data_IF_887900066895
#
_entry.id   IF_887900066895
#
_cell.length_a   1.000
_cell.length_b   1.000
_cell.length_c   1.000
_cell.angle_alpha   90.00
_cell.angle_beta   90.00
_cell.angle_gamma   90.00
#
_symmetry.space_group_name_H-M   'P 1'
#
loop_
_entity.id
_entity.type
_entity.pdbx_description
1 polymer ?
#
# COMPACT_ATOMS: atom_id res chain seq x y z
N UNK A 1 -38.19 68.08 23.41
CA UNK A 1 -37.93 68.34 22.09
C UNK A 1 -36.41 66.43 21.86
N UNK A 2 -37.34 66.16 21.02
CA UNK A 2 -36.52 64.57 20.44
C UNK A 2 -35.38 64.46 19.93
N UNK A 3 -34.36 64.43 20.22
CA UNK A 3 -33.03 64.39 19.29
C UNK A 3 -32.74 63.90 18.05
N UNK A 4 -32.90 64.86 17.11
CA UNK A 4 -33.18 64.56 15.57
C UNK A 4 -32.24 63.74 15.10
N UNK A 5 -31.03 62.99 15.85
CA UNK A 5 -29.74 63.01 15.13
C UNK A 5 -30.24 61.21 15.69
N UNK A 6 -30.91 60.80 17.04
CA UNK A 6 -31.33 59.56 17.03
C UNK A 6 -32.40 59.63 16.01
N UNK A 7 -33.06 60.09 15.86
CA UNK A 7 -34.53 59.83 14.63
C UNK A 7 -33.69 59.45 13.19
N UNK A 8 -32.70 60.35 13.15
CA UNK A 8 -31.88 60.13 11.42
C UNK A 8 -31.18 58.74 11.64
N UNK A 9 -30.79 58.18 12.66
CA UNK A 9 -30.00 56.69 12.76
C UNK A 9 -30.93 55.70 12.74
N UNK A 10 -32.36 55.85 13.13
CA UNK A 10 -33.01 54.56 13.09
C UNK A 10 -33.70 54.84 11.84
N UNK A 11 -34.33 56.07 11.28
CA UNK A 11 -34.95 55.99 9.79
C UNK A 11 -33.62 55.32 8.86
N UNK A 12 -32.42 55.68 9.29
CA UNK A 12 -31.78 55.11 8.44
C UNK A 12 -31.26 53.63 8.35
N UNK A 13 -31.49 52.61 9.59
CA UNK A 13 -31.55 51.56 9.70
C UNK A 13 -33.12 50.48 8.88
N UNK A 14 -33.89 51.40 9.16
CA UNK A 14 -35.14 51.26 8.67
C UNK A 14 -35.12 51.22 6.98
N UNK A 15 -34.40 52.05 6.30
CA UNK A 15 -34.53 52.61 5.20
C UNK A 15 -33.29 51.55 4.26
N UNK A 16 -31.98 51.14 5.06
CA UNK A 16 -31.07 50.15 4.75
C UNK A 16 -31.30 48.46 4.46
N UNK A 17 -32.36 48.50 5.53
CA UNK A 17 -33.02 47.36 5.58
C UNK A 17 -34.15 46.92 4.16
N UNK A 18 -35.21 47.74 4.31
CA UNK A 18 -35.84 48.13 2.99
C UNK A 18 -35.29 48.09 1.65
N UNK A 19 -34.25 48.62 1.46
CA UNK A 19 -33.02 48.50 0.12
C UNK A 19 -32.83 47.22 -0.01
N UNK A 20 -32.23 46.51 0.98
CA UNK A 20 -32.13 45.22 0.93
C UNK A 20 -32.91 44.14 0.53
N UNK A 21 -34.13 44.54 1.39
CA UNK A 21 -34.90 43.29 0.56
C UNK A 21 -36.07 43.87 -0.44
N UNK A 22 -35.85 44.88 -1.22
CA UNK A 22 -36.41 45.61 -2.45
C UNK A 22 -35.15 44.83 -3.62
N UNK A 23 -34.49 45.15 -3.45
CA UNK A 23 -33.09 45.37 -4.31
C UNK A 23 -32.48 43.56 -4.17
N UNK A 24 -32.59 42.59 -2.80
CA UNK A 24 -33.19 41.10 -2.71
C UNK A 24 -34.26 40.87 -3.48
N UNK A 25 -35.38 40.81 -3.76
CA UNK A 25 -36.28 40.47 -4.15
C UNK A 25 -36.36 40.62 -5.53
N UNK A 26 -35.56 42.02 -6.34
CA UNK A 26 -35.23 42.56 -7.73
C UNK A 26 -34.15 41.26 -8.40
N UNK A 27 -33.22 41.09 -7.46
CA UNK A 27 -32.31 39.79 -7.96
C UNK A 27 -32.62 38.50 -8.09
N UNK A 28 -33.48 38.22 -6.71
CA UNK A 28 -34.10 37.18 -6.82
C UNK A 28 -34.62 36.42 -7.65
N UNK A 29 -35.47 37.98 -8.42
CA UNK A 29 -36.61 37.17 -9.80
C UNK A 29 -35.44 37.69 -11.30
N UNK A 30 -34.48 37.71 -11.07
CA UNK A 30 -33.87 38.04 -12.37
C UNK A 30 -33.17 36.19 -12.61
N UNK A 31 -32.53 36.30 -11.25
CA UNK A 31 -31.80 34.56 -11.32
C UNK A 31 -32.94 33.35 -11.65
N UNK A 32 -33.64 33.44 -10.76
CA UNK A 32 -35.04 32.55 -11.12
C UNK A 32 -35.42 32.41 -12.35
N UNK A 33 -35.65 33.37 -12.68
CA UNK A 33 -36.22 33.48 -14.11
C UNK A 33 -35.13 32.75 -15.30
N UNK A 34 -33.60 32.67 -14.86
CA UNK A 34 -32.84 32.08 -15.99
C UNK A 34 -32.86 30.94 -15.53
N UNK A 35 -32.39 30.24 -14.29
CA UNK A 35 -32.70 29.24 -13.19
C UNK A 35 -33.90 28.31 -13.82
N UNK A 36 -35.22 28.91 -13.90
CA UNK A 36 -36.10 28.14 -14.25
C UNK A 36 -36.30 27.92 -16.10
N UNK A 37 -35.89 29.13 -17.27
CA UNK A 37 -35.51 28.42 -18.08
C UNK A 37 -34.72 27.68 -18.47
N UNK A 38 -33.68 27.46 -17.92
CA UNK A 38 -32.76 26.28 -17.71
C UNK A 38 -33.42 25.07 -16.97
N UNK A 39 -33.81 25.04 -16.35
CA UNK A 39 -34.40 23.83 -15.22
C UNK A 39 -35.83 23.41 -16.35
N UNK A 40 -36.55 24.16 -17.35
CA UNK A 40 -37.67 24.62 -17.72
C UNK A 40 -37.30 23.49 -19.17
N UNK A 41 -35.74 23.47 -19.96
CA UNK A 41 -35.72 22.92 -20.64
C UNK A 41 -34.74 21.98 -20.11
N UNK A 42 -35.35 21.48 -19.08
CA UNK A 42 -34.83 19.99 -18.51
C UNK A 42 -35.93 19.09 -18.65
N UNK A 43 -37.14 19.93 -17.80
CA UNK A 43 -38.17 19.08 -17.50
C UNK A 43 -39.35 19.57 -18.95
N UNK A 44 -39.30 20.34 -19.47
CA UNK A 44 -39.94 20.70 -20.81
C UNK A 44 -39.14 20.15 -21.77
N UNK A 45 -38.17 18.99 -21.65
CA UNK A 45 -38.04 17.97 -22.92
C UNK A 45 -38.71 16.82 -23.12
N UNK A 46 -39.34 17.65 -24.28
CA UNK A 46 -40.48 16.71 -25.04
C UNK A 46 -40.63 15.73 -24.51
N UNK A 47 -41.64 14.88 -24.50
CA UNK A 47 -41.77 13.47 -24.57
C UNK A 47 -41.38 13.11 -26.23
N UNK A 48 -40.45 13.44 -26.40
CA UNK A 48 -39.55 12.44 -27.81
C UNK A 48 -39.92 10.72 -27.05
N UNK A 49 -40.76 10.12 -27.42
CA UNK A 49 -40.58 9.08 -27.21
C UNK A 49 -39.23 8.46 -27.59
N UNK A 50 -37.86 8.50 -27.00
CA UNK A 50 -37.02 7.84 -27.06
C UNK A 50 -36.97 6.50 -27.23
N UNK A 51 -36.45 6.22 -28.48
CA UNK A 51 -36.67 4.95 -28.61
C UNK A 51 -35.39 3.91 -27.92
N UNK A 52 -35.74 2.63 -27.87
CA UNK A 52 -34.41 1.87 -26.83
C UNK A 52 -33.56 1.67 -27.85
N UNK A 53 -33.68 1.78 -29.16
CA UNK A 53 -32.38 1.45 -30.17
C UNK A 53 -31.53 2.53 -29.79
N UNK A 54 -31.82 3.35 -29.38
CA UNK A 54 -31.40 5.30 -29.34
C UNK A 54 -30.36 4.88 -28.32
N UNK A 55 -31.42 4.41 -26.92
CA UNK A 55 -30.42 4.26 -25.58
C UNK A 55 -29.30 3.38 -25.69
N UNK A 56 -29.77 1.93 -26.70
CA UNK A 56 -28.19 1.05 -27.40
C UNK A 56 -27.26 1.63 -27.70
N UNK A 57 -27.37 2.62 -28.91
CA UNK A 57 -26.52 3.26 -29.37
C UNK A 57 -25.82 4.44 -28.24
N UNK A 58 -26.36 4.98 -27.70
CA UNK A 58 -25.63 5.89 -26.21
C UNK A 58 -25.03 4.81 -25.84
N UNK A 59 -25.27 3.74 -25.29
CA UNK A 59 -24.24 2.88 -24.29
C UNK A 59 -23.11 2.65 -25.03
N UNK A 60 -23.89 1.59 -26.50
CA UNK A 60 -22.30 1.64 -27.62
C UNK A 60 -21.28 2.59 -27.72
N UNK A 61 -21.71 3.87 -27.76
CA UNK A 61 -20.67 5.25 -27.95
C UNK A 61 -19.91 5.63 -26.40
N UNK A 62 -21.13 5.69 -25.59
CA UNK A 62 -19.90 5.87 -24.15
C UNK A 62 -19.00 4.34 -23.81
N UNK A 63 -19.73 3.36 -23.87
CA UNK A 63 -18.52 1.92 -24.09
C UNK A 63 -17.50 1.77 -24.47
N UNK A 64 -17.72 2.37 -25.92
CA UNK A 64 -16.42 2.38 -27.11
C UNK A 64 -15.37 3.58 -26.00
N UNK A 65 -15.74 4.64 -25.93
CA UNK A 65 -15.23 6.00 -25.44
C UNK A 65 -14.38 5.52 -24.39
N UNK A 66 -15.14 4.89 -23.08
CA UNK A 66 -14.42 4.75 -21.74
C UNK A 66 -13.25 3.62 -22.70
N UNK A 67 -13.60 2.37 -23.08
CA UNK A 67 -12.66 1.31 -23.84
C UNK A 67 -11.79 2.04 -23.78
N UNK A 68 -11.79 2.88 -25.22
CA UNK A 68 -10.35 3.79 -25.84
C UNK A 68 -9.68 4.45 -24.54
N UNK A 69 -10.33 5.06 -23.51
CA UNK A 69 -9.35 6.12 -22.75
C UNK A 69 -9.13 4.96 -21.77
N UNK A 70 -9.52 4.17 -21.13
CA UNK A 70 -8.17 3.16 -20.77
C UNK A 70 -7.56 2.87 -21.40
N UNK A 71 -7.28 2.06 -22.64
CA UNK A 71 -6.32 1.64 -23.70
C UNK A 71 -5.71 2.60 -23.82
N UNK A 72 -5.78 4.15 -24.55
CA UNK A 72 -4.67 5.14 -24.44
C UNK A 72 -3.99 5.33 -23.19
N UNK A 73 -4.79 5.42 -22.23
CA UNK A 73 -4.02 5.52 -21.23
C UNK A 73 -3.31 4.32 -19.93
N UNK A 74 -3.26 3.07 -20.68
CA UNK A 74 -2.60 2.13 -19.77
C UNK A 74 -1.32 2.32 -19.67
N UNK A 75 -0.38 3.05 -20.40
CA UNK A 75 0.86 3.11 -20.61
C UNK A 75 1.32 4.31 -20.10
N UNK A 76 2.21 4.86 -19.62
CA UNK A 76 1.79 4.74 -17.66
C UNK A 76 0.18 4.74 -17.56
N UNK A 77 0.03 4.38 -16.49
CA UNK A 77 -1.32 3.63 -16.05
C UNK A 77 -1.72 5.34 -15.48
N UNK A 78 -2.69 5.75 -16.11
CA UNK A 78 -3.24 6.94 -15.23
C UNK A 78 -5.01 7.38 -16.03
N UNK A 79 -5.30 6.13 -16.71
CA UNK A 79 -6.73 5.51 -16.78
C UNK A 79 -7.56 6.11 -15.70
N UNK A 80 -7.84 5.98 -14.47
CA UNK A 80 -8.47 6.27 -13.35
C UNK A 80 -9.07 8.30 -13.81
N UNK A 81 -7.91 8.53 -13.76
CA UNK A 81 -7.23 10.31 -14.21
C UNK A 81 -8.42 10.64 -15.16
N UNK A 82 -7.77 9.76 -16.36
CA UNK A 82 -7.77 10.40 -17.93
C UNK A 82 -9.44 9.93 -18.19
N UNK A 83 -10.27 8.81 -17.83
CA UNK A 83 -11.54 8.48 -17.88
C UNK A 83 -12.19 8.79 -16.96
N UNK A 84 -12.68 9.12 -15.70
CA UNK A 84 -13.95 9.62 -14.75
C UNK A 84 -15.21 9.92 -15.74
N UNK A 85 -14.85 11.13 -16.80
CA UNK A 85 -15.97 11.59 -17.37
C UNK A 85 -16.88 10.61 -18.48
N UNK A 86 -15.80 10.02 -19.29
CA UNK A 86 -16.11 8.39 -20.23
C UNK A 86 -16.64 7.39 -19.29
N UNK A 87 -16.14 7.44 -17.97
CA UNK A 87 -16.77 6.31 -16.97
C UNK A 87 -18.57 6.87 -16.89
N UNK A 88 -18.52 7.84 -15.94
CA UNK A 88 -20.12 8.30 -15.71
C UNK A 88 -20.75 8.72 -16.93
N UNK A 89 -20.61 8.87 -18.06
CA UNK A 89 -21.61 8.37 -19.27
C UNK A 89 -21.39 7.45 -19.32
N UNK A 90 -21.09 6.59 -20.02
CA UNK A 90 -20.94 5.11 -19.41
C UNK A 90 -22.55 4.34 -18.55
N UNK A 91 -21.82 4.42 -17.29
CA UNK A 91 -22.62 4.23 -16.45
C UNK A 91 -24.26 4.89 -16.45
N UNK A 92 -24.19 6.08 -16.58
CA UNK A 92 -26.19 6.96 -16.62
C UNK A 92 -26.59 6.66 -18.28
N UNK A 93 -25.69 5.31 -19.10
CA UNK A 93 -25.57 5.06 -20.40
C UNK A 93 -27.30 4.09 -20.00
N UNK A 94 -25.94 3.05 -19.16
CA UNK A 94 -26.15 1.72 -18.83
C UNK A 94 -27.56 1.82 -18.10
N UNK A 95 -27.69 2.64 -17.01
CA UNK A 95 -29.07 3.18 -16.11
C UNK A 95 -30.37 3.77 -17.03
N UNK A 96 -29.89 4.51 -17.75
CA UNK A 96 -30.87 5.07 -18.52
C UNK A 96 -31.52 4.01 -19.30
N UNK A 97 -30.58 2.78 -19.89
CA UNK A 97 -30.92 1.11 -20.77
C UNK A 97 -31.61 0.36 -20.00
N UNK A 98 -31.69 0.52 -18.86
CA UNK A 98 -32.62 -0.25 -17.71
C UNK A 98 -33.30 0.18 -17.18
N UNK A 99 -33.71 1.24 -17.41
CA UNK A 99 -34.84 2.14 -16.11
C UNK A 99 -35.81 2.30 -17.66
N UNK A 100 -35.10 3.16 -18.70
CA UNK A 100 -36.31 3.18 -19.50
C UNK A 100 -37.41 2.69 -19.91
N UNK A 101 -38.65 3.50 -20.03
CA UNK A 101 -39.78 2.11 -20.91
C UNK A 101 -39.75 2.99 -22.43
N UNK A 102 -40.12 2.32 -23.27
CA UNK A 102 -40.42 3.09 -24.89
C UNK A 102 -41.69 3.75 -24.45
N UNK A 103 -42.63 4.60 -25.54
CA UNK A 103 -43.73 5.19 -25.97
C UNK A 103 -44.97 3.91 -26.38
N UNK A 104 -44.43 2.74 -26.48
CA UNK A 104 -45.01 2.02 -26.80
C UNK A 104 -45.31 1.02 -25.04
N UNK A 105 -44.89 1.43 -24.25
CA UNK A 105 -45.13 0.61 -22.61
C UNK A 105 -43.55 -0.67 -22.64
N UNK A 106 -43.14 -1.00 -23.88
CA UNK A 106 -41.77 -1.44 -23.25
C UNK A 106 -41.07 -0.90 -22.78
N UNK A 107 -40.65 -1.93 -21.83
CA UNK A 107 -39.42 -1.70 -21.08
C UNK A 107 -37.75 -2.40 -22.05
N UNK A 108 -37.18 -1.22 -22.20
CA UNK A 108 -35.84 -1.28 -22.82
C UNK A 108 -35.17 -2.62 -22.60
N UNK A 109 -34.57 -2.71 -21.00
CA UNK A 109 -34.27 -3.93 -20.35
C UNK A 109 -35.12 -5.16 -20.56
N UNK A 110 -36.54 -5.36 -20.69
CA UNK A 110 -37.17 -6.74 -21.86
C UNK A 110 -36.55 -6.87 -22.95
N UNK A 111 -36.25 -5.85 -23.69
CA UNK A 111 -36.12 -6.15 -24.87
C UNK A 111 -34.36 -6.53 -25.28
N UNK A 112 -33.92 -5.74 -24.27
CA UNK A 112 -32.58 -6.29 -24.68
C UNK A 112 -32.02 -7.40 -23.59
N UNK A 113 -32.40 -7.36 -22.52
CA UNK A 113 -31.64 -8.12 -21.16
C UNK A 113 -32.03 -9.45 -21.39
N UNK A 114 -31.31 -10.68 -21.13
CA UNK A 114 -31.77 -11.62 -20.65
C UNK A 114 -32.68 -12.52 -22.12
N UNK A 115 -32.67 -11.60 -23.26
CA UNK A 115 -33.50 -12.20 -24.44
C UNK A 115 -32.52 -13.70 -24.91
N UNK A 116 -30.84 -13.46 -25.11
CA UNK A 116 -29.86 -14.23 -25.44
C UNK A 116 -29.21 -14.85 -24.26
N UNK A 117 -28.44 -16.17 -24.23
CA UNK A 117 -27.87 -16.69 -23.46
C UNK A 117 -26.24 -15.99 -23.21
N UNK A 118 -25.49 -15.44 -23.98
CA UNK A 118 -24.46 -14.86 -23.64
C UNK A 118 -24.45 -13.48 -23.06
N UNK A 119 -26.11 -12.03 -22.83
CA UNK A 119 -26.44 -11.15 -22.34
C UNK A 119 -25.06 -10.23 -22.44
N UNK A 120 -24.72 -9.97 -23.95
CA UNK A 120 -23.69 -9.35 -23.87
C UNK A 120 -23.54 -7.95 -23.50
N UNK A 121 -24.74 -7.20 -23.69
CA UNK A 121 -24.85 -5.48 -22.79
C UNK A 121 -24.21 -5.83 -21.55
N UNK A 122 -24.95 -6.72 -21.10
CA UNK A 122 -24.54 -7.02 -19.05
C UNK A 122 -23.37 -7.55 -19.27
N UNK A 123 -23.00 -8.67 -19.94
CA UNK A 123 -21.14 -9.13 -19.60
C UNK A 123 -20.24 -7.59 -20.03
N UNK A 124 -21.03 -6.96 -20.84
CA UNK A 124 -20.07 -6.03 -21.42
C UNK A 124 -19.31 -4.76 -20.15
N UNK A 125 -21.21 -4.26 -19.87
CA UNK A 125 -20.75 -3.31 -18.76
C UNK A 125 -20.44 -3.73 -17.58
N UNK A 126 -20.75 -5.34 -16.96
CA UNK A 126 -19.77 -5.88 -15.95
C UNK A 126 -18.68 -5.53 -16.18
N UNK A 127 -17.84 -6.35 -17.21
CA UNK A 127 -16.34 -5.89 -17.25
C UNK A 127 -15.54 -4.77 -17.34
N UNK A 128 -16.39 -3.63 -17.83
CA UNK A 128 -15.82 -2.29 -18.11
C UNK A 128 -16.05 -1.52 -16.98
N UNK A 129 -17.04 -1.61 -15.87
CA UNK A 129 -17.38 -1.14 -14.30
C UNK A 129 -16.55 -2.48 -13.66
N UNK A 130 -15.84 -3.96 -13.89
CA UNK A 130 -14.66 -4.51 -13.29
C UNK A 130 -13.79 -3.75 -13.35
N UNK A 131 -13.35 -3.21 -14.56
CA UNK A 131 -12.14 -2.41 -14.59
C UNK A 131 -11.86 -1.24 -13.93
N UNK A 132 -12.80 -0.58 -13.49
CA UNK A 132 -13.09 0.81 -12.65
C UNK A 132 -13.18 0.27 -11.12
N UNK A 133 -13.50 -0.46 -10.90
CA UNK A 133 -13.81 -1.04 -9.24
C UNK A 133 -12.54 -1.61 -8.99
N UNK A 134 -11.80 -2.55 -9.85
CA UNK A 134 -10.21 -2.99 -9.54
C UNK A 134 -9.18 -2.30 -9.60
N UNK A 135 -9.08 -1.11 -9.84
CA UNK A 135 -8.17 -0.04 -10.38
C UNK A 135 -8.98 0.74 -9.10
N UNK A 136 -9.48 1.21 -8.16
CA UNK A 136 -9.94 1.55 -6.91
C UNK A 136 -10.23 2.86 -7.37
N UNK A 137 -10.93 3.27 -8.53
CA UNK A 137 -10.47 4.73 -8.97
C UNK A 137 -11.18 5.65 -8.82
N UNK A 138 -12.43 4.74 -7.55
CA UNK A 138 -13.38 6.18 -6.82
C UNK A 138 -12.44 6.43 -5.68
N UNK A 139 -10.98 5.61 -5.60
CA UNK A 139 -10.58 6.58 -4.51
C UNK A 139 -9.03 7.68 -4.80
N UNK A 140 -9.45 7.48 -5.74
CA UNK A 140 -8.85 9.01 -6.44
C UNK A 140 -9.59 10.29 -6.51
N UNK A 141 -10.75 9.74 -5.74
CA UNK A 141 -11.95 11.53 -6.00
C UNK A 141 -12.47 11.05 -4.68
N UNK A 142 -12.29 12.42 -4.32
CA UNK A 142 -13.95 13.22 -3.60
C UNK A 142 -14.94 13.12 -3.61
N UNK A 143 -15.15 13.16 -5.23
CA UNK A 143 -16.41 12.75 -5.42
C UNK A 143 -16.26 12.36 -7.06
N UNK A 144 -16.81 11.47 -7.39
CA UNK A 144 -16.70 10.85 -8.77
C UNK A 144 -17.59 11.35 -9.81
N UNK A 145 -18.86 11.74 -8.99
CA UNK A 145 -19.34 12.61 -10.23
C UNK A 145 -19.38 13.95 -10.19
N UNK A 146 -18.65 14.51 -9.25
CA UNK A 146 -18.25 15.62 -9.57
C UNK A 146 -16.94 15.69 -10.40
N UNK A 147 -16.35 14.20 -10.86
CA UNK A 147 -14.76 14.25 -11.11
C UNK A 147 -13.98 15.15 -10.50
N UNK A 148 -14.12 15.12 -8.63
CA UNK A 148 -13.41 16.07 -7.79
C UNK A 148 -11.95 15.56 -7.61
N UNK A 149 -10.57 15.83 -7.63
CA UNK A 149 -9.66 14.81 -7.05
C UNK A 149 -10.08 14.96 -5.75
N UNK A 150 -9.50 13.86 -5.09
CA UNK A 150 -9.71 13.62 -3.00
C UNK A 150 -7.89 14.64 -2.91
N UNK A 151 -8.03 14.91 -1.79
CA UNK A 151 -6.72 15.73 -1.17
C UNK A 151 -5.70 14.67 -1.14
N UNK A 152 -6.01 14.18 -0.53
CA UNK A 152 -4.51 12.36 -1.23
C UNK A 152 -4.43 12.69 -2.44
N UNK A 153 -4.92 11.82 -3.71
CA UNK A 153 -4.88 12.57 -4.53
C UNK A 153 -3.69 13.56 -5.19
N UNK A 154 -4.58 14.21 -4.95
CA UNK A 154 -3.78 16.29 -5.12
C UNK A 154 -2.23 16.19 -4.31
N UNK A 155 -2.17 15.75 -3.21
CA UNK A 155 -0.61 15.77 -2.56
C UNK A 155 0.01 14.80 -2.94
N UNK A 156 -0.57 13.59 -3.27
CA UNK A 156 0.45 12.97 -4.06
C UNK A 156 1.22 13.49 -5.03
N UNK A 157 0.18 13.57 -6.07
CA UNK A 157 1.04 14.13 -7.75
C UNK A 157 1.80 15.69 -6.57
N UNK A 158 1.41 16.31 -6.18
CA UNK A 158 2.40 17.31 -5.65
C UNK A 158 3.64 16.56 -5.32
N UNK A 159 3.85 15.63 -3.97
CA UNK A 159 5.05 15.20 -3.89
C UNK A 159 5.54 14.47 -5.04
N UNK A 160 4.67 13.81 -6.01
CA UNK A 160 5.38 12.83 -7.28
C UNK A 160 6.03 14.00 -8.15
N UNK A 161 5.20 14.99 -8.19
CA UNK A 161 6.04 16.43 -9.41
C UNK A 161 7.29 16.88 -8.72
N UNK A 162 7.25 17.22 -7.41
CA UNK A 162 8.61 17.50 -6.57
C UNK A 162 10.12 16.77 -6.82
N UNK A 163 9.61 15.26 -6.86
CA UNK A 163 10.66 14.21 -7.16
C UNK A 163 11.04 14.15 -8.59
N UNK A 164 9.90 14.18 -9.30
CA UNK A 164 10.48 13.88 -10.91
C UNK A 164 11.53 15.40 -11.28
N UNK A 165 10.74 16.35 -10.80
CA UNK A 165 11.27 18.01 -11.12
C UNK A 165 13.04 18.08 -10.54
N UNK A 166 13.04 17.48 -9.47
CA UNK A 166 14.18 17.42 -8.74
C UNK A 166 15.24 16.28 -9.91
N UNK A 167 14.63 15.28 -9.84
CA UNK A 167 15.22 14.30 -11.03
C UNK A 167 16.03 14.97 -12.08
N UNK A 168 15.18 15.52 -12.73
CA UNK A 168 15.33 16.48 -14.31
C UNK A 168 16.16 17.47 -13.85
N UNK A 169 16.34 18.22 -12.86
CA UNK A 169 17.47 19.50 -12.64
C UNK A 169 18.53 18.89 -12.14
N UNK A 170 18.57 17.88 -11.47
CA UNK A 170 19.72 17.26 -11.21
C UNK A 170 20.61 16.14 -11.69
N UNK A 171 19.63 15.49 -13.15
CA UNK A 171 20.53 14.33 -13.65
C UNK A 171 21.76 14.93 -14.51
N UNK A 172 21.61 16.33 -14.78
CA UNK A 172 22.96 16.80 -15.57
C UNK A 172 24.08 17.13 -14.70
N UNK A 173 23.70 17.83 -13.84
CA UNK A 173 24.19 18.78 -12.93
C UNK A 173 24.98 18.11 -11.44
N UNK A 174 24.24 17.85 -11.16
CA UNK A 174 24.84 16.74 -9.83
C UNK A 174 24.61 15.38 -9.54
N UNK A 175 24.55 14.96 -8.28
CA UNK A 175 24.28 13.46 -7.94
C UNK A 175 22.74 13.37 -7.51
N UNK A 176 22.11 13.15 -8.30
CA UNK A 176 20.16 13.19 -7.89
C UNK A 176 20.20 12.34 -6.82
N UNK A 177 20.45 11.23 -6.75
CA UNK A 177 20.39 10.23 -5.49
C UNK A 177 21.02 11.30 -3.69
N UNK A 178 21.93 11.94 -4.14
CA UNK A 178 21.82 12.90 -2.92
C UNK A 178 21.14 14.24 -2.76
N UNK A 179 20.93 15.01 -3.85
CA UNK A 179 20.10 16.35 -3.80
C UNK A 179 18.59 15.75 -4.10
N UNK A 180 18.32 14.70 -3.84
CA UNK A 180 16.63 14.24 -3.70
C UNK A 180 16.50 13.17 -3.39
N UNK A 181 16.89 13.33 -2.32
CA UNK A 181 16.79 11.78 -1.00
C UNK A 181 15.71 12.30 -0.49
N UNK A 182 15.62 13.59 0.14
CA UNK A 182 14.09 14.06 0.96
C UNK A 182 13.11 14.00 -0.03
N UNK A 183 13.12 14.46 -0.86
CA UNK A 183 12.26 14.36 -1.71
C UNK A 183 11.35 13.04 -1.93
N UNK A 184 12.45 12.29 -2.02
CA UNK A 184 11.90 10.95 -2.64
C UNK A 184 11.42 10.38 -1.38
N UNK A 185 12.23 10.52 -0.02
CA UNK A 185 11.68 10.03 1.82
C UNK A 185 10.27 10.91 1.94
N UNK A 186 9.58 11.74 1.37
CA UNK A 186 8.88 12.48 1.73
C UNK A 186 7.56 11.42 0.67
N UNK A 187 7.42 11.83 -0.49
CA UNK A 187 6.50 10.77 -1.55
C UNK A 187 6.87 9.76 -0.51
N UNK A 188 7.78 8.76 -0.24
CA UNK A 188 7.50 7.81 0.14
C UNK A 188 6.75 7.10 1.32
N UNK A 189 7.18 8.13 1.99
CA UNK A 189 6.72 8.16 3.77
C UNK A 189 5.06 8.60 3.41
N UNK A 190 4.65 9.54 2.64
CA UNK A 190 3.37 9.64 2.30
C UNK A 190 2.81 8.61 1.83
N UNK A 191 3.07 8.35 0.34
CA UNK A 191 2.53 6.59 0.19
C UNK A 191 2.48 5.61 0.84
N UNK A 192 3.52 5.53 2.11
CA UNK A 192 3.55 4.38 2.54
C UNK A 192 2.81 4.30 3.85
N UNK A 193 1.94 5.94 4.46
CA UNK A 193 1.33 6.36 4.82
C UNK A 193 -0.26 5.80 4.67
N UNK A 194 -0.21 6.62 3.21
CA UNK A 194 -2.00 5.95 2.80
C UNK A 194 -2.12 4.84 2.80
N UNK A 195 -0.99 3.77 2.29
CA UNK A 195 -0.88 2.08 1.81
C UNK A 195 -1.76 1.74 3.18
N UNK A 196 -1.12 1.92 4.58
CA UNK A 196 -1.23 1.63 5.86
C UNK A 196 -2.79 2.37 6.41
N UNK A 197 -2.90 3.22 6.25
CA UNK A 197 -4.89 4.03 6.25
C UNK A 197 -6.02 3.18 5.35
N UNK A 198 -5.97 2.82 4.26
CA UNK A 198 -6.55 2.46 3.33
C UNK A 198 -6.61 0.87 3.68
N UNK A 199 -5.42 0.52 4.33
CA UNK A 199 -5.20 -1.57 3.83
C UNK A 199 -5.15 -1.92 2.50
N UNK A 200 -3.93 -1.23 1.79
CA UNK A 200 -4.10 -1.33 0.62
C UNK A 200 -4.31 -1.09 -0.39
N UNK A 201 -5.78 -0.60 -0.58
CA UNK A 201 -6.58 0.28 -0.83
C UNK A 201 -6.48 1.63 -1.83
N UNK A 202 -5.53 2.00 -2.87
CA UNK A 202 -5.06 3.05 -3.04
C UNK A 202 -5.24 3.01 -4.68
N UNK A 203 -5.91 4.36 -5.24
CA UNK A 203 -6.22 4.14 -6.47
C UNK A 203 -5.10 4.01 -7.77
N UNK A 204 -5.34 3.29 -8.23
CA UNK A 204 -3.93 2.22 -9.02
C UNK A 204 -3.08 3.13 -10.04
N UNK A 205 -3.76 4.79 -10.43
CA UNK A 205 -2.61 5.61 -11.26
C UNK A 205 -1.40 5.37 -10.02
N UNK A 206 -1.87 5.76 -9.08
CA UNK A 206 -1.29 6.34 -7.60
C UNK A 206 -0.04 5.03 -7.54
N UNK A 207 -0.37 3.68 -8.07
CA UNK A 207 0.40 2.96 -7.45
C UNK A 207 1.62 2.75 -8.71
N UNK A 208 0.90 2.53 -9.40
CA UNK A 208 1.57 2.64 -10.80
C UNK A 208 2.92 3.93 -10.79
N UNK A 209 2.60 4.88 -10.60
CA UNK A 209 3.31 6.21 -10.54
C UNK A 209 4.11 6.23 -9.56
N UNK A 210 3.98 5.44 -8.54
CA UNK A 210 4.93 5.28 -7.42
C UNK A 210 5.65 3.69 -7.29
N UNK A 211 5.30 3.25 -7.86
CA UNK A 211 6.37 2.11 -8.32
C UNK A 211 7.22 2.14 -9.45
N UNK A 212 6.69 3.03 -10.71
CA UNK A 212 7.89 3.48 -11.59
C UNK A 212 8.83 4.43 -11.07
N UNK A 213 8.44 5.34 -10.09
CA UNK A 213 9.46 6.04 -9.25
C UNK A 213 10.25 5.00 -8.26
N UNK A 214 9.87 4.02 -7.93
CA UNK A 214 10.61 3.48 -6.68
C UNK A 214 11.84 2.89 -8.16
N UNK A 215 11.16 2.02 -9.02
CA UNK A 215 12.29 1.17 -10.33
C UNK A 215 12.99 3.12 -10.93
N UNK A 216 12.65 3.68 -11.13
CA UNK A 216 13.51 4.78 -11.52
C UNK A 216 14.23 5.43 -10.53
N UNK A 217 14.49 5.03 -9.25
CA UNK A 217 15.20 5.57 -7.95
C UNK A 217 16.13 4.60 -7.72
N UNK A 218 15.61 2.98 -7.81
CA UNK A 218 16.48 1.79 -7.05
C UNK A 218 17.28 1.25 -8.79
N UNK A 219 16.78 0.94 -9.57
CA UNK A 219 17.25 0.27 -10.49
C UNK A 219 17.73 1.39 -11.79
N UNK A 220 17.15 2.43 -12.14
CA UNK A 220 17.98 3.41 -13.42
C UNK A 220 18.68 4.30 -12.91
N UNK A 221 18.56 4.96 -11.20
CA UNK A 221 19.36 5.60 -10.83
C UNK A 221 20.57 4.88 -10.12
N UNK A 222 20.31 4.06 -9.14
CA UNK A 222 21.15 2.97 -8.40
C UNK A 222 21.11 3.36 -6.96
N UNK A 223 20.14 4.82 -6.46
CA UNK A 223 20.35 4.96 -5.21
C UNK A 223 20.39 4.52 -3.68
N UNK A 224 19.83 3.10 -4.28
CA UNK A 224 19.73 2.49 -3.17
C UNK A 224 21.56 1.73 -2.35
N UNK A 225 22.36 1.46 -3.39
CA UNK A 225 23.71 1.24 -3.01
C UNK A 225 24.08 1.04 -1.45
N UNK A 226 23.65 1.88 -0.52
CA UNK A 226 23.92 1.80 0.93
C UNK A 226 23.56 0.47 1.34
N UNK A 227 22.51 -0.06 0.84
CA UNK A 227 22.26 -1.71 1.37
C UNK A 227 23.13 -2.87 1.38
N UNK A 228 24.17 -2.59 0.61
CA UNK A 228 25.09 -3.23 0.01
C UNK A 228 26.42 -3.53 0.76
N UNK A 229 26.86 -2.20 2.09
CA UNK A 229 27.83 -2.04 2.92
C UNK A 229 26.92 -2.65 4.40
N UNK A 230 26.01 -2.97 4.59
CA UNK A 230 25.05 -3.72 5.53
C UNK A 230 25.87 -5.07 5.36
N UNK A 231 25.55 -5.66 4.41
CA UNK A 231 25.69 -7.10 4.51
C UNK A 231 27.39 -7.42 4.83
N UNK A 232 28.65 -6.76 4.47
CA UNK A 232 29.71 -6.92 5.07
C UNK A 232 29.72 -7.21 6.63
N UNK A 233 28.90 -6.29 7.36
CA UNK A 233 28.90 -6.31 8.95
C UNK A 233 28.15 -7.33 9.50
N UNK A 234 26.85 -7.59 8.93
CA UNK A 234 26.43 -8.98 8.75
C UNK A 234 26.67 -10.14 8.96
N UNK A 235 28.01 -10.50 8.19
CA UNK A 235 28.41 -11.30 7.53
C UNK A 235 29.95 -11.61 9.17
N UNK A 236 30.34 -10.71 9.03
CA UNK A 236 31.48 -10.93 10.33
C UNK A 236 30.97 -10.66 11.59
N UNK A 237 29.60 -10.63 11.61
CA UNK A 237 28.77 -10.79 13.05
C UNK A 237 28.36 -12.33 12.82
N UNK A 238 27.52 -12.66 12.17
CA UNK A 238 27.96 -13.83 11.40
C UNK A 238 28.86 -15.12 11.62
N UNK A 239 29.58 -14.57 10.92
CA UNK A 239 30.94 -15.40 11.38
C UNK A 239 31.55 -15.34 12.48
N UNK A 240 31.61 -14.48 13.32
CA UNK A 240 31.95 -14.27 15.03
C UNK A 240 31.01 -15.51 15.59
N UNK A 241 29.60 -14.93 16.13
CA UNK A 241 28.73 -15.75 16.48
C UNK A 241 29.00 -17.64 15.95
N UNK A 242 29.18 -17.36 14.56
CA UNK A 242 29.02 -18.58 14.64
C UNK A 242 30.51 -19.71 14.99
N UNK A 243 32.00 -19.11 15.03
CA UNK A 243 33.31 -19.55 15.70
C UNK A 243 33.11 -19.77 16.95
N UNK A 244 32.29 -18.70 17.42
CA UNK A 244 32.29 -19.22 19.48
C UNK A 244 31.88 -20.23 20.09
N UNK A 245 30.72 -20.92 19.44
CA UNK A 245 30.74 -22.38 19.80
C UNK A 245 32.16 -23.36 19.76
N UNK A 246 32.81 -23.03 18.39
CA UNK A 246 34.18 -23.84 18.09
C UNK A 246 34.92 -23.86 19.27
N UNK A 247 35.36 -22.55 19.19
CA UNK A 247 35.94 -21.79 20.49
C UNK A 247 35.59 -22.57 21.89
N UNK A 248 34.71 -22.13 21.95
CA UNK A 248 34.42 -22.74 23.59
C UNK A 248 34.52 -24.24 23.66
N UNK A 249 34.24 -25.37 22.67
CA UNK A 249 34.76 -26.90 22.64
C UNK A 249 35.95 -27.13 22.82
N UNK A 250 36.97 -26.50 22.06
CA UNK A 250 38.38 -26.41 21.92
C UNK A 250 38.93 -25.78 22.93
N UNK A 251 38.34 -24.71 23.74
CA UNK A 251 38.56 -24.87 24.90
C UNK A 251 38.69 -25.82 26.45
N UNK A 252 37.42 -26.32 26.67
CA UNK A 252 36.70 -27.54 27.28
C UNK A 252 37.56 -28.85 26.80
N UNK A 253 38.25 -29.11 25.90
CA UNK A 253 39.33 -29.79 25.55
C UNK A 253 40.65 -29.91 26.17
N UNK A 254 40.58 -28.57 25.82
CA UNK A 254 42.41 -28.66 25.72
C UNK A 254 42.60 -28.52 27.40
N UNK A 255 41.66 -27.85 28.35
CA UNK A 255 41.39 -27.72 29.75
C UNK A 255 41.58 -28.88 30.73
N UNK A 256 40.79 -29.89 29.58
CA UNK A 256 40.74 -31.24 30.32
C UNK A 256 41.52 -31.92 29.94
N UNK A 257 42.38 -31.97 28.79
CA UNK A 257 43.55 -32.95 28.66
C UNK A 257 44.79 -32.24 29.02
N UNK A 258 44.51 -30.98 29.88
CA UNK A 258 45.84 -30.38 30.22
C UNK A 258 45.59 -31.12 32.19
N UNK A 259 44.29 -30.69 32.68
CA UNK A 259 44.25 -31.23 33.78
C UNK A 259 44.68 -32.87 33.89
N UNK A 260 44.33 -33.28 32.64
CA UNK A 260 45.05 -34.97 32.76
C UNK A 260 46.33 -35.22 33.14
N UNK A 261 47.20 -34.36 32.46
CA UNK A 261 48.63 -34.17 32.41
C UNK A 261 48.97 -33.56 33.88
N UNK A 262 48.09 -32.94 34.62
CA UNK A 262 48.64 -32.67 35.39
C UNK A 262 48.30 -33.68 37.04
N UNK A 263 47.44 -34.43 36.69
CA UNK A 263 47.19 -34.96 37.77
C UNK A 263 48.26 -36.22 37.80
N UNK A 264 48.59 -36.71 36.49
CA UNK A 264 49.79 -37.82 36.40
C UNK A 264 51.37 -37.11 37.14
N UNK A 265 51.51 -36.24 36.99
CA UNK A 265 52.37 -35.43 38.15
C UNK A 265 52.62 -35.11 39.26
N UNK A 266 51.53 -34.74 39.92
CA UNK A 266 51.07 -35.10 41.31
C UNK A 266 50.73 -36.65 41.78
N UNK A 267 50.91 -37.28 40.99
CA UNK A 267 51.02 -38.85 41.79
C UNK A 267 52.57 -39.41 41.93
N UNK A 268 53.23 -38.89 41.05
CA UNK A 268 55.04 -38.97 41.27
C UNK A 268 55.63 -38.38 42.74
N UNK A 269 54.44 -37.87 43.56
CA UNK A 269 54.95 -37.48 44.76
C UNK A 269 54.37 -37.79 46.01
N UNK A 270 53.87 -38.98 45.84
CA UNK A 270 53.42 -39.86 46.95
C UNK A 270 54.42 -41.18 47.09
N UNK A 271 55.27 -41.53 46.07
CA UNK A 271 56.18 -42.55 46.56
C UNK A 271 57.44 -42.51 46.46
N UNK A 272 57.72 -41.70 47.78
CA UNK A 272 59.21 -42.04 48.55
C UNK A 272 58.52 -42.44 49.86
N UNK A 273 58.20 -43.68 50.02
CA UNK A 273 59.54 -44.45 50.67
C UNK A 273 59.77 -44.00 52.07
N UNK A 274 59.11 -44.27 53.37
CA UNK A 274 58.74 -45.12 53.78
C UNK A 274 60.86 -45.57 54.15
N UNK A 275 61.48 -44.90 54.36
CA UNK A 275 62.37 -46.17 55.39
C UNK A 275 63.20 -45.25 56.74
N UNK A 276 63.27 -45.26 58.00
CA UNK A 276 64.12 -45.20 59.01
C UNK A 276 63.44 -44.00 60.12
N UNK A 277 62.78 -43.92 60.73
CA UNK A 277 63.68 -44.32 62.40
C UNK A 277 62.79 -44.70 63.00
N UNK A 278 63.01 -45.69 64.13
CA UNK A 278 62.39 -45.87 65.33
C UNK A 278 62.32 -44.79 66.56
N UNK A 279 61.40 -45.46 67.11
CA UNK A 279 61.43 -45.25 68.41
C UNK A 279 60.61 -44.41 69.41
N UNK A 280 59.81 -44.13 70.04
CA UNK A 280 59.46 -44.27 71.51
C UNK A 280 58.40 -43.21 71.88
N UNK A 281 57.52 -43.74 72.29
CA UNK A 281 56.77 -43.37 73.92
C UNK A 281 55.50 -43.78 74.15
N UNK A 282 55.29 -44.54 75.03
CA UNK A 282 53.69 -45.25 75.17
C UNK A 282 52.84 -44.22 75.81
N UNK A 283 51.52 -44.12 75.37
CA UNK A 283 50.13 -44.87 76.51
C UNK A 283 48.82 -44.82 75.59
N UNK A 284 48.14 -45.69 76.02
CA UNK A 284 46.57 -46.19 75.34
C UNK A 284 45.20 -45.25 76.09
N UNK A 285 44.29 -45.67 76.09
CA UNK A 285 43.58 -46.57 75.04
C UNK A 285 42.16 -46.06 74.95
N UNK A 286 41.43 -46.23 73.91
CA UNK A 286 40.41 -46.43 73.01
C UNK A 286 39.39 -45.69 73.31
N UNK A 287 38.57 -45.30 72.29
CA UNK A 287 37.02 -45.26 72.38
C UNK A 287 36.28 -44.97 70.86
N UNK A 288 35.36 -46.44 71.01
CA UNK A 288 34.67 -46.50 69.56
C UNK A 288 33.48 -45.49 69.28
N UNK A 289 33.08 -45.25 68.07
CA UNK A 289 31.68 -45.77 67.37
C UNK A 289 31.47 -45.04 66.07
N UNK A 290 31.47 -45.51 64.98
CA UNK A 290 29.89 -45.64 65.22
C UNK A 290 29.05 -45.40 64.40
N UNK A 291 28.89 -45.28 62.77
CA UNK A 291 27.74 -45.66 61.84
C UNK A 291 27.20 -44.29 61.29
N UNK A 292 26.06 -44.45 59.69
CA UNK A 292 26.44 -43.96 58.48
C UNK A 292 25.01 -43.23 58.55
N UNK A 293 24.88 -42.51 57.37
CA UNK A 293 24.15 -42.40 55.71
C UNK A 293 23.27 -41.11 56.47
N UNK A 294 21.88 -41.18 55.43
CA UNK A 294 22.04 -40.93 54.00
C UNK A 294 21.27 -40.50 53.48
N UNK A 295 20.82 -39.85 52.09
CA UNK A 295 19.90 -39.91 50.75
C UNK A 295 18.53 -38.97 51.07
N UNK A 296 18.71 -38.33 49.41
CA UNK A 296 17.03 -38.58 49.04
C UNK A 296 17.22 -37.49 47.22
N UNK A 297 17.79 -39.06 46.66
CA UNK A 297 16.39 -39.61 45.98
C UNK A 297 15.54 -38.49 45.14
N UNK A 298 15.53 -38.29 43.95
CA UNK A 298 14.43 -38.65 42.87
C UNK A 298 12.92 -38.94 43.29
N UNK A 299 12.05 -38.59 42.41
CA UNK A 299 12.49 -39.18 40.69
C UNK A 299 11.16 -38.33 39.73
N UNK A 300 11.89 -38.72 38.33
CA UNK A 300 11.23 -38.78 37.23
C UNK A 300 9.45 -38.34 36.66
N UNK A 301 9.44 -37.90 35.79
CA UNK A 301 8.44 -38.16 34.41
C UNK A 301 7.12 -38.14 34.54
N UNK A 302 6.02 -37.61 33.19
CA UNK A 302 5.29 -38.27 32.17
C UNK A 302 4.96 -36.66 31.52
N UNK A 303 5.07 -37.50 30.23
CA UNK A 303 4.05 -37.86 29.51
C UNK A 303 3.30 -36.48 28.28
N UNK A 304 3.13 -36.28 27.15
CA UNK A 304 2.87 -36.00 26.46
C UNK A 304 0.58 -35.43 26.45
N UNK A 305 0.47 -34.92 25.10
CA UNK A 305 -0.73 -34.08 24.65
C UNK A 305 -0.67 -33.30 23.95
N UNK A 306 -1.29 -33.58 22.28
CA UNK A 306 -1.18 -32.38 21.37
C UNK A 306 -2.54 -32.29 21.41
N UNK A 307 -2.98 -30.67 20.95
CA UNK A 307 -3.76 -31.02 19.87
C UNK A 307 -3.71 -29.57 18.66
N UNK A 308 -3.39 -30.26 17.45
CA UNK A 308 -4.43 -29.94 15.94
C UNK A 308 -4.22 -28.07 16.06
N UNK A 309 -4.15 -27.44 15.15
CA UNK A 309 -3.82 -26.36 14.50
C UNK A 309 -3.77 -26.23 12.41
N UNK A 310 -4.88 -26.44 12.23
CA UNK A 310 -5.31 -25.46 10.56
C UNK A 310 -4.40 -25.57 10.41
N UNK A 311 -4.33 -26.72 8.42
CA UNK A 311 -3.99 -26.26 7.41
C UNK A 311 -3.95 -24.82 6.59
N UNK A 312 -3.12 -24.20 6.31
CA UNK A 312 -3.09 -22.86 5.34
C UNK A 312 -2.57 -23.31 4.08
N UNK A 313 -3.49 -23.27 3.60
CA UNK A 313 -2.79 -23.87 1.56
C UNK A 313 -1.20 -22.55 1.21
N UNK A 314 0.03 -23.39 1.14
CA UNK A 314 0.66 -22.59 0.27
C UNK A 314 0.27 -22.99 -1.16
N UNK A 315 0.40 -21.72 -2.09
CA UNK A 315 0.75 -21.28 -3.49
C UNK A 315 1.93 -21.45 -3.24
N UNK A 316 2.78 -22.16 -4.05
CA UNK A 316 3.87 -22.24 -4.78
C UNK A 316 3.59 -20.74 -5.42
N UNK A 317 5.30 -20.21 -5.13
CA UNK A 317 6.11 -19.72 -5.98
C UNK A 317 6.98 -20.44 -6.91
N UNK A 318 6.13 -20.16 -8.16
CA UNK A 318 7.04 -20.99 -9.64
C UNK A 318 7.48 -19.46 -10.25
N UNK A 319 8.69 -19.12 -10.21
CA UNK A 319 9.71 -17.96 -10.49
C UNK A 319 10.20 -18.88 -12.02
N UNK A 320 9.71 -18.48 -13.24
CA UNK A 320 10.80 -18.65 -13.91
C UNK A 320 10.80 -17.13 -14.79
N UNK A 321 11.94 -16.53 -15.06
CA UNK A 321 12.86 -15.66 -15.67
C UNK A 321 12.31 -16.32 -17.26
N UNK A 322 11.73 -15.21 -18.02
CA UNK A 322 12.53 -15.36 -19.32
C UNK A 322 12.48 -13.75 -19.90
N UNK A 323 13.61 -13.28 -20.36
CA UNK A 323 14.05 -11.80 -20.69
C UNK A 323 13.64 -11.40 -22.04
N UNK A 324 13.20 -9.97 -21.83
CA UNK A 324 12.94 -9.24 -23.12
C UNK A 324 14.03 -9.26 -23.75
N UNK A 325 14.45 -9.43 -24.80
CA UNK A 325 15.66 -9.29 -25.92
C UNK A 325 14.95 -7.89 -27.04
N UNK A 326 15.65 -6.68 -26.17
CA UNK A 326 15.43 -5.10 -27.04
C UNK A 326 16.88 -5.11 -28.01
N UNK A 327 16.29 -5.82 -29.30
CA UNK A 327 16.69 -5.54 -30.60
C UNK A 327 16.65 -4.32 -31.23
N UNK A 328 17.64 -3.32 -30.53
CA UNK A 328 18.06 -1.87 -31.86
C UNK A 328 18.59 -2.16 -33.21
N UNK A 329 17.64 -2.01 -33.83
CA UNK A 329 18.85 -1.50 -35.01
C UNK A 329 18.17 -0.30 -35.90
N UNK A 330 18.94 0.59 -36.51
CA UNK A 330 18.29 1.29 -36.98
C UNK A 330 18.29 1.53 -38.75
N UNK A 331 17.39 1.79 -39.07
CA UNK A 331 17.40 2.19 -40.30
C UNK A 331 17.51 3.83 -40.96
N UNK A 332 18.81 3.49 -41.42
CA UNK A 332 19.40 4.51 -42.69
C UNK A 332 18.78 4.48 -43.35
N UNK A 333 18.57 5.73 -44.35
CA UNK A 333 17.64 5.85 -46.17
C UNK A 333 18.18 4.58 -47.14
N UNK A 334 17.64 4.37 -47.95
CA UNK A 334 17.63 4.11 -49.02
C UNK A 334 17.73 5.17 -50.04
N UNK A 335 18.96 5.94 -50.54
CA UNK A 335 18.87 5.72 -51.61
C UNK A 335 19.73 4.45 -52.41
#
# INVERSE_FOLDING_TARGET
FVDYKTFIREMWKVFSVAVLMVFGSLLCRTTISEFVDRNSAWINKNHTNISCEKLLHEFQNSAKDFTTQIINNAVPVTYCNQSVGPYMIFEESYEALITHVDGKNISCKYKYFNVDRLGVIETMYNQLHSMWEVGFCDDCYANTTTATPSDTTVDFYVYWEHIHKCIEDNNKTGDPCLMCMGQYQKLNDFYDGIKSEKNDRICFDMQDAMNRTRILWSVKLNCCRDRNSSMLTAYIIGGVVSFLPGLFYVFVYCNKRYHERYDFLSDDQDTTVEEVENATRDNAPLIAQDQPGPSGVSPQAHQEITPEKKERHQISDDSDDEMLEVSRNPRKNLK
#
